data_IF_492872240375
#
_entry.id   IF_492872240375
#
_cell.length_a   1.000
_cell.length_b   1.000
_cell.length_c   1.000
_cell.angle_alpha   90.00
_cell.angle_beta   90.00
_cell.angle_gamma   90.00
#
_symmetry.space_group_name_H-M   'P 1'
#
loop_
_entity.id
_entity.type
_entity.pdbx_description
1 polymer ?
#
# COMPACT_ATOMS: atom_id res chain seq x y z
N UNK A 1 -17.07 62.33 -12.36
CA UNK A 1 -16.71 61.12 -13.16
C UNK A 1 -15.09 60.86 -12.55
N UNK A 2 -15.09 59.64 -12.09
CA UNK A 2 -14.08 58.89 -11.87
C UNK A 2 -14.12 57.28 -11.98
N UNK A 3 -13.19 56.37 -12.11
CA UNK A 3 -13.54 55.46 -13.00
C UNK A 3 -13.24 53.69 -12.31
N UNK A 4 -14.34 53.30 -12.93
CA UNK A 4 -14.10 51.54 -12.08
C UNK A 4 -12.47 51.03 -12.08
N UNK A 5 -12.64 50.72 -10.90
CA UNK A 5 -11.78 49.39 -10.66
C UNK A 5 -12.56 47.72 -11.00
N UNK A 6 -12.04 46.57 -11.43
CA UNK A 6 -12.22 44.99 -11.62
C UNK A 6 -11.30 44.91 -10.38
N UNK A 7 -12.68 44.26 -9.03
CA UNK A 7 -12.60 43.12 -8.55
C UNK A 7 -11.57 41.96 -9.05
N UNK A 8 -10.43 42.15 -9.19
CA UNK A 8 -9.73 41.01 -9.42
C UNK A 8 -9.98 39.15 -8.91
N UNK A 9 -10.73 38.36 -9.43
CA UNK A 9 -10.87 37.34 -9.07
C UNK A 9 -9.56 36.93 -8.62
N UNK A 10 -9.70 36.53 -7.10
CA UNK A 10 -8.33 35.35 -6.65
C UNK A 10 -8.99 34.45 -7.32
N UNK A 11 -7.56 33.84 -8.53
CA UNK A 11 -7.53 32.55 -8.32
C UNK A 11 -7.14 31.78 -7.58
N UNK A 12 -7.74 30.96 -6.89
CA UNK A 12 -6.77 30.01 -5.99
C UNK A 12 -5.94 29.17 -6.85
N UNK A 13 -4.90 29.34 -6.76
CA UNK A 13 -3.76 28.60 -7.27
C UNK A 13 -3.92 27.45 -6.69
N UNK A 14 -4.36 25.97 -7.09
CA UNK A 14 -4.32 24.74 -6.56
C UNK A 14 -2.65 24.30 -6.15
N UNK A 15 -2.47 24.18 -4.86
CA UNK A 15 -0.73 24.02 -4.35
C UNK A 15 -0.89 22.32 -4.13
N UNK A 16 -0.39 21.84 -5.02
CA UNK A 16 -0.59 20.41 -5.87
C UNK A 16 0.93 19.90 -4.37
N UNK A 17 0.46 19.24 -3.85
CA UNK A 17 1.65 18.58 -2.92
C UNK A 17 2.47 17.73 -3.38
N UNK A 18 3.78 18.66 -3.38
CA UNK A 18 5.22 17.54 -3.78
C UNK A 18 5.49 16.79 -2.49
N UNK A 19 4.97 16.75 -1.39
CA UNK A 19 5.00 16.41 -0.24
C UNK A 19 4.75 14.92 -0.27
N UNK A 20 4.18 13.69 -1.71
CA UNK A 20 3.44 12.73 -1.27
C UNK A 20 4.39 11.69 -2.11
N UNK A 21 5.87 12.10 -2.88
CA UNK A 21 6.42 11.69 -3.58
C UNK A 21 7.45 10.95 -2.34
N UNK A 22 7.52 11.58 -1.73
CA UNK A 22 8.75 11.76 -0.78
C UNK A 22 8.09 10.40 0.41
N UNK A 23 7.00 11.31 0.59
CA UNK A 23 6.42 10.00 1.45
C UNK A 23 6.20 8.71 0.76
N UNK A 24 5.82 8.71 -0.44
CA UNK A 24 5.50 7.07 -1.12
C UNK A 24 6.94 6.39 -0.66
N UNK A 25 7.93 6.40 -1.57
CA UNK A 25 9.33 6.00 -1.72
C UNK A 25 9.72 5.25 -0.06
N UNK A 26 9.58 6.35 1.30
CA UNK A 26 9.23 5.76 2.23
C UNK A 26 8.60 4.73 2.94
N UNK A 27 7.48 5.23 2.83
CA UNK A 27 6.54 4.04 3.11
C UNK A 27 6.47 2.94 2.89
N UNK A 28 7.38 2.63 0.70
CA UNK A 28 7.76 1.73 0.30
C UNK A 28 8.83 1.02 0.73
N UNK A 29 9.30 1.44 1.29
CA UNK A 29 11.11 0.85 1.86
C UNK A 29 10.84 0.36 3.25
N UNK A 30 9.32 1.30 4.24
CA UNK A 30 9.09 1.09 5.34
C UNK A 30 8.55 -0.40 5.43
N UNK A 31 7.56 -0.65 4.34
CA UNK A 31 7.08 -2.09 4.00
C UNK A 31 7.99 -3.30 3.60
N UNK A 32 8.93 -3.02 2.95
CA UNK A 32 9.86 -4.04 2.50
C UNK A 32 11.08 -4.54 3.94
N UNK A 33 11.00 -3.74 5.04
CA UNK A 33 11.41 -3.94 6.06
C UNK A 33 10.39 -4.64 6.94
N UNK A 34 9.34 -4.22 6.80
CA UNK A 34 8.30 -4.91 8.01
C UNK A 34 8.14 -6.19 6.94
N UNK A 35 8.26 -6.62 5.86
CA UNK A 35 8.10 -7.95 5.35
C UNK A 35 9.47 -8.70 5.63
N UNK A 36 10.39 -8.17 5.51
CA UNK A 36 11.60 -9.16 6.32
C UNK A 36 11.48 -9.26 7.52
N UNK A 37 11.27 -8.16 8.34
CA UNK A 37 11.06 -8.86 9.62
C UNK A 37 9.65 -10.06 10.11
N UNK A 38 8.98 -9.75 9.42
CA UNK A 38 7.96 -11.21 9.17
C UNK A 38 8.14 -12.12 9.04
N UNK A 39 9.28 -12.22 7.98
CA UNK A 39 10.04 -13.63 7.52
C UNK A 39 10.64 -14.23 8.74
N UNK A 40 11.47 -13.41 9.13
CA UNK A 40 12.18 -13.61 10.13
C UNK A 40 11.63 -14.22 11.47
N UNK A 41 10.56 -13.71 11.89
CA UNK A 41 9.88 -14.18 12.99
C UNK A 41 9.10 -15.42 12.20
N UNK A 42 8.60 -15.57 11.45
CA UNK A 42 7.86 -16.67 10.66
C UNK A 42 9.21 -17.99 10.80
N UNK A 43 10.39 -17.71 10.03
CA UNK A 43 11.31 -18.80 10.27
C UNK A 43 11.30 -19.53 11.97
N UNK A 44 11.40 -18.08 12.85
CA UNK A 44 11.52 -18.47 14.27
C UNK A 44 10.58 -19.33 14.99
N UNK A 45 9.28 -19.17 14.18
CA UNK A 45 7.90 -19.46 14.68
C UNK A 45 7.62 -20.58 14.00
N UNK A 46 8.16 -21.16 12.93
CA UNK A 46 8.77 -22.67 12.32
C UNK A 46 9.63 -23.15 13.04
N UNK A 47 10.53 -22.69 13.22
CA UNK A 47 11.67 -23.23 14.13
C UNK A 47 11.03 -23.66 15.33
N UNK A 48 10.17 -22.94 15.96
CA UNK A 48 9.08 -23.98 17.42
C UNK A 48 8.28 -24.60 17.46
N UNK A 49 7.46 -24.88 15.62
CA UNK A 49 6.48 -25.43 15.33
C UNK A 49 7.08 -26.80 15.25
N UNK A 50 8.53 -26.82 14.84
CA UNK A 50 9.19 -28.46 14.57
C UNK A 50 9.20 -29.26 15.65
N UNK A 51 9.07 -28.18 16.72
CA UNK A 51 8.85 -28.90 18.42
C UNK A 51 7.60 -29.49 18.92
N UNK A 52 6.58 -29.26 17.95
CA UNK A 52 5.25 -30.25 18.17
C UNK A 52 4.31 -30.35 18.95
N UNK A 53 3.60 -28.44 18.58
CA UNK A 53 2.52 -27.94 19.07
C UNK A 53 1.33 -28.24 18.19
N UNK A 54 0.10 -28.52 19.01
CA UNK A 54 -0.89 -29.01 18.49
C UNK A 54 -1.54 -28.37 17.93
N UNK A 55 -2.05 -28.39 16.41
CA UNK A 55 -2.47 -27.95 15.52
C UNK A 55 -4.13 -29.29 15.12
N UNK A 56 -5.19 -28.34 15.41
CA UNK A 56 -6.15 -28.60 15.28
C UNK A 56 -6.68 -28.99 13.68
N UNK A 57 -7.31 -29.77 12.76
CA UNK A 57 -7.88 -29.98 11.71
C UNK A 57 -8.70 -28.58 10.93
N UNK A 58 -9.49 -28.41 12.50
CA UNK A 58 -10.39 -27.50 11.58
C UNK A 58 -9.77 -25.98 11.47
N UNK A 59 -8.43 -25.84 12.11
CA UNK A 59 -7.79 -24.48 12.03
C UNK A 59 -7.15 -24.52 10.59
N UNK A 60 -6.62 -25.55 10.58
CA UNK A 60 -5.88 -25.73 8.96
C UNK A 60 -7.08 -25.00 7.48
N UNK A 61 -8.18 -26.05 7.63
CA UNK A 61 -9.02 -25.41 6.63
C UNK A 61 -9.36 -24.15 6.74
N UNK A 62 -9.55 -23.67 7.79
CA UNK A 62 -9.76 -21.94 7.90
C UNK A 62 -8.76 -21.55 7.39
N UNK A 63 -7.45 -21.55 7.39
CA UNK A 63 -6.73 -20.95 7.60
C UNK A 63 -5.92 -20.88 6.02
N UNK A 64 -6.43 -22.71 5.41
CA UNK A 64 -6.47 -22.48 4.06
C UNK A 64 -7.61 -21.60 3.27
N UNK A 65 -8.55 -21.40 3.56
CA UNK A 65 -9.63 -20.62 2.96
C UNK A 65 -9.08 -18.99 2.95
N UNK A 66 -8.70 -18.95 4.54
CA UNK A 66 -8.64 -17.20 4.70
C UNK A 66 -7.10 -16.96 3.45
N UNK A 67 -5.99 -17.79 3.80
CA UNK A 67 -4.80 -17.73 2.82
C UNK A 67 -5.45 -17.84 1.33
N UNK A 68 -5.98 -18.21 1.14
CA UNK A 68 -7.06 -18.02 -0.80
C UNK A 68 -7.62 -16.99 -0.63
N UNK A 69 -8.33 -16.42 0.32
CA UNK A 69 -8.81 -14.86 -0.08
C UNK A 69 -7.89 -14.15 0.04
N UNK A 70 -7.01 -14.14 0.76
CA UNK A 70 -6.05 -13.00 1.02
C UNK A 70 -5.02 -13.13 -0.29
N UNK A 71 -4.75 -14.08 -0.86
CA UNK A 71 -4.28 -14.12 -2.21
C UNK A 71 -5.06 -13.68 -3.13
N UNK A 72 -5.75 -13.44 -3.35
CA UNK A 72 -6.65 -13.40 -4.68
C UNK A 72 -6.90 -11.60 -3.92
N UNK A 73 -7.17 -10.90 -3.04
CA UNK A 73 -7.02 -9.53 -2.64
C UNK A 73 -6.02 -9.15 -3.06
N UNK A 74 -4.64 -9.65 -2.50
CA UNK A 74 -3.27 -9.23 -2.82
C UNK A 74 -3.07 -8.79 -4.36
N UNK A 75 -3.82 -9.97 -5.30
CA UNK A 75 -3.65 -9.91 -6.83
C UNK A 75 -4.43 -8.85 -7.46
N UNK A 76 -5.69 -8.04 -6.64
CA UNK A 76 -5.93 -7.23 -6.85
C UNK A 76 -5.84 -6.22 -6.41
N UNK A 77 -4.94 -5.98 -5.21
CA UNK A 77 -4.17 -4.54 -5.06
C UNK A 77 -3.08 -4.27 -5.68
N UNK A 78 -2.26 -5.71 -6.50
CA UNK A 78 -1.36 -5.61 -7.22
C UNK A 78 -1.45 -4.38 -8.30
N UNK A 79 -2.96 -5.22 -8.97
CA UNK A 79 -3.26 -4.67 -10.29
C UNK A 79 -3.70 -3.43 -10.16
N UNK A 80 -4.38 -2.83 -9.24
CA UNK A 80 -4.42 -1.81 -9.21
C UNK A 80 -3.11 -0.66 -8.69
N UNK A 81 -2.35 -0.81 -8.00
CA UNK A 81 -1.28 -0.33 -8.05
C UNK A 81 -0.70 -0.31 -9.31
N UNK A 82 -0.32 -0.99 -10.03
CA UNK A 82 0.33 -1.21 -11.30
C UNK A 82 -0.56 -0.25 -12.73
N UNK A 83 -1.81 -0.56 -12.36
CA UNK A 83 -2.71 0.57 -13.13
C UNK A 83 -2.63 1.97 -12.37
N UNK A 84 -2.35 2.26 -11.33
CA UNK A 84 -2.09 3.41 -10.77
C UNK A 84 -0.19 4.39 -11.63
N UNK A 85 0.70 3.49 -11.22
CA UNK A 85 1.50 3.87 -11.32
C UNK A 85 1.47 3.90 -13.45
N UNK A 86 1.26 3.00 -14.21
CA UNK A 86 0.33 3.83 -15.54
C UNK A 86 -0.17 4.84 -15.62
N UNK A 87 -0.69 4.92 -15.32
CA UNK A 87 -1.81 6.16 -14.93
C UNK A 87 -0.76 7.71 -14.61
N UNK A 88 -0.18 7.64 -13.78
CA UNK A 88 0.55 8.59 -13.35
C UNK A 88 1.55 8.88 -14.24
N UNK A 89 2.26 7.35 -15.35
CA UNK A 89 3.55 7.85 -16.08
C UNK A 89 2.67 8.44 -17.70
N UNK A 90 1.32 8.13 -17.78
CA UNK A 90 0.17 8.93 -18.59
C UNK A 90 0.23 10.21 -18.34
N UNK A 91 0.29 10.44 -17.20
CA UNK A 91 0.30 12.29 -16.78
C UNK A 91 0.86 12.74 -17.05
N UNK A 92 2.43 12.25 -16.70
CA UNK A 92 3.69 13.36 -16.79
C UNK A 92 4.27 12.74 -18.23
N UNK A 93 3.49 12.90 -19.33
CA UNK A 93 4.30 13.08 -20.78
C UNK A 93 3.88 14.23 -21.44
#
# INVERSE_FOLDING_TARGET
MQPVQPTMTQRVAETMPTETKESFGTMLKDAIQSVNDSQVASDNMTTKLINGDNVELHDVMITSQKASITLNTALQVRNKVVEAYQEIMRMTV
#
